data_IF_965112569312
#
_entry.id   IF_965112569312
#
_cell.length_a   1.000
_cell.length_b   1.000
_cell.length_c   1.000
_cell.angle_alpha   90.00
_cell.angle_beta   90.00
_cell.angle_gamma   90.00
#
_symmetry.space_group_name_H-M   'P 1'
#
loop_
_entity.id
_entity.type
_entity.pdbx_description
1 polymer ?
#
# COMPACT_ATOMS: atom_id res chain seq x y z
N UNK A 1 10.47 -3.14 -2.94
CA UNK A 1 12.13 -2.57 -2.94
C UNK A 1 12.13 -1.60 -3.44
N UNK A 2 12.29 -1.16 -4.06
CA UNK A 2 12.68 0.64 -4.61
C UNK A 2 12.07 1.48 -3.26
N UNK A 3 10.88 1.57 -3.11
CA UNK A 3 10.30 2.19 -1.97
C UNK A 3 11.43 2.52 -0.59
N UNK A 4 11.53 1.20 -0.20
CA UNK A 4 12.62 0.99 0.96
C UNK A 4 14.03 0.96 0.51
N UNK A 5 14.52 0.94 -0.72
CA UNK A 5 16.01 1.51 -0.71
C UNK A 5 15.73 3.30 -1.01
N UNK A 6 14.58 3.77 -1.02
CA UNK A 6 14.58 5.52 -0.39
C UNK A 6 14.99 5.60 0.76
N UNK A 7 14.52 5.18 1.47
CA UNK A 7 15.19 5.77 2.92
C UNK A 7 16.72 5.38 2.95
N UNK A 8 17.23 4.94 2.05
CA UNK A 8 18.83 4.58 2.81
C UNK A 8 19.70 5.77 1.75
N UNK A 9 19.27 6.79 1.01
CA UNK A 9 20.01 7.58 0.03
C UNK A 9 20.06 8.95 1.22
N UNK A 10 21.04 9.43 1.11
CA UNK A 10 21.13 10.90 1.99
C UNK A 10 20.87 12.11 1.32
N UNK A 11 20.44 11.67 0.11
CA UNK A 11 19.88 13.00 -0.92
C UNK A 11 18.62 13.77 -0.78
N UNK A 12 18.51 15.01 -0.80
CA UNK A 12 17.30 15.65 -0.02
C UNK A 12 16.00 15.51 -1.24
N UNK A 13 16.49 15.30 -2.49
CA UNK A 13 15.32 15.06 -3.62
C UNK A 13 15.82 13.39 -4.41
N UNK A 14 14.80 12.97 -4.19
CA UNK A 14 14.36 11.56 -5.08
C UNK A 14 13.39 11.51 -6.20
N UNK A 15 13.73 11.12 -7.14
CA UNK A 15 13.24 11.05 -8.78
C UNK A 15 13.03 10.08 -8.63
N UNK A 16 11.73 9.84 -8.73
CA UNK A 16 10.88 7.77 -8.51
C UNK A 16 10.51 7.99 -9.65
N UNK A 17 10.90 6.97 -10.82
CA UNK A 17 10.94 6.34 -12.07
C UNK A 17 9.92 5.68 -11.85
N UNK A 18 9.04 5.56 -11.44
CA UNK A 18 7.81 4.25 -11.56
C UNK A 18 6.31 4.81 -11.04
N UNK A 19 5.77 4.00 -11.08
CA UNK A 19 4.01 4.05 -10.95
C UNK A 19 4.01 5.15 -9.18
N UNK A 20 2.66 6.00 -9.46
CA UNK A 20 2.40 6.94 -8.28
C UNK A 20 2.34 6.55 -6.64
N UNK A 21 1.87 5.21 -6.52
CA UNK A 21 1.82 4.58 -5.40
C UNK A 21 2.88 4.13 -4.65
N UNK A 22 4.16 3.98 -5.45
CA UNK A 22 5.53 3.42 -5.24
C UNK A 22 6.23 4.97 -4.82
N UNK A 23 5.81 6.02 -5.59
CA UNK A 23 5.97 7.40 -5.22
C UNK A 23 5.70 8.02 -3.85
N UNK A 24 4.44 7.99 -3.62
CA UNK A 24 3.61 8.03 -2.42
C UNK A 24 4.09 6.99 -1.22
N UNK A 25 4.43 5.75 -1.61
CA UNK A 25 4.82 5.26 -0.71
C UNK A 25 6.25 5.69 -0.31
N UNK A 26 7.31 5.99 -1.23
CA UNK A 26 8.62 6.80 -0.78
C UNK A 26 8.77 8.13 -0.09
N UNK A 27 7.46 8.93 -0.45
CA UNK A 27 7.14 9.94 0.11
C UNK A 27 7.19 9.71 1.72
N UNK A 28 6.40 8.62 1.56
CA UNK A 28 5.37 8.68 3.01
C UNK A 28 6.72 7.97 4.02
N UNK A 29 7.66 7.27 3.57
CA UNK A 29 8.91 6.73 4.46
C UNK A 29 9.94 8.04 4.21
N UNK A 30 9.87 9.02 3.70
CA UNK A 30 10.86 10.04 3.60
C UNK A 30 10.16 11.19 3.84
N UNK A 31 9.54 11.29 4.84
CA UNK A 31 8.63 12.97 4.87
C UNK A 31 9.35 13.92 4.81
N UNK A 32 10.50 13.84 5.40
CA UNK A 32 11.51 15.54 4.80
C UNK A 32 12.08 15.74 3.65
N UNK A 33 11.46 14.53 2.91
CA UNK A 33 12.37 14.82 1.37
C UNK A 33 11.65 15.05 0.16
N UNK A 34 12.02 15.83 -0.60
CA UNK A 34 11.47 15.91 -1.87
C UNK A 34 10.97 14.81 -2.82
N UNK A 35 10.09 13.98 -2.79
CA UNK A 35 9.70 13.00 -3.38
C UNK A 35 9.30 13.67 -4.74
N UNK A 36 10.12 13.39 -6.28
CA UNK A 36 8.80 13.98 -7.54
C UNK A 36 9.06 12.50 -8.53
N UNK A 37 7.88 12.97 -9.53
CA UNK A 37 7.20 11.63 -9.74
C UNK A 37 7.82 12.36 -11.57
N UNK A 38 8.50 11.72 -12.74
CA UNK A 38 8.20 12.60 -13.98
C UNK A 38 7.17 12.72 -14.84
N UNK A 39 6.18 11.70 -14.05
CA UNK A 39 4.68 11.70 -15.14
C UNK A 39 3.57 10.99 -14.11
N UNK A 40 2.98 12.73 -13.72
CA UNK A 40 1.76 12.42 -12.63
C UNK A 40 0.90 11.40 -12.89
N UNK A 41 0.35 11.13 -13.90
CA UNK A 41 -0.51 9.96 -14.57
C UNK A 41 0.02 8.38 -14.76
N UNK A 42 1.36 8.76 -14.04
CA UNK A 42 1.50 6.94 -14.22
C UNK A 42 1.08 6.69 -13.00
N UNK A 43 -0.27 5.88 -13.06
CA UNK A 43 -1.02 5.08 -12.55
C UNK A 43 -0.46 3.39 -12.07
N UNK A 44 -1.54 3.03 -11.79
CA UNK A 44 -1.42 1.60 -11.80
C UNK A 44 -3.05 0.91 -11.43
N UNK A 45 -4.01 -0.07 -12.57
CA UNK A 45 -5.23 -0.02 -12.54
C UNK A 45 -5.63 -0.87 -11.27
N UNK A 46 -4.48 -1.56 -10.98
CA UNK A 46 -4.85 -2.18 -9.88
C UNK A 46 -4.96 -1.69 -8.18
N UNK A 47 -4.28 -0.68 -8.45
CA UNK A 47 -4.36 -0.04 -7.29
C UNK A 47 -5.54 0.73 -7.34
N UNK A 48 -6.23 1.34 -8.21
CA UNK A 48 -7.05 1.95 -8.57
C UNK A 48 -8.36 1.40 -8.34
N UNK A 49 -8.42 -0.06 -8.02
CA UNK A 49 -9.52 -0.84 -8.07
C UNK A 49 -10.17 -1.29 -6.48
N UNK A 50 -9.17 -0.32 -6.08
CA UNK A 50 -9.71 -0.33 -4.17
C UNK A 50 -9.34 1.24 -3.68
N UNK A 51 -10.55 1.88 -4.00
CA UNK A 51 -10.25 3.43 -2.87
C UNK A 51 -10.96 3.12 -1.64
N UNK A 52 -10.54 4.64 -0.94
CA UNK A 52 -10.40 4.45 0.66
C UNK A 52 -11.78 4.55 0.69
N UNK A 53 -12.89 5.33 0.01
CA UNK A 53 -14.27 4.75 0.33
C UNK A 53 -15.10 3.71 0.53
N UNK A 54 -14.72 2.88 -0.68
CA UNK A 54 -14.91 1.68 -0.67
C UNK A 54 -14.59 0.63 0.57
N UNK A 55 -13.33 1.00 0.81
CA UNK A 55 -12.70 0.32 2.42
C UNK A 55 -13.48 0.76 3.47
N UNK A 56 -13.90 1.90 3.79
CA UNK A 56 -14.25 2.50 4.93
C UNK A 56 -16.12 1.92 5.16
N UNK A 57 -16.47 1.66 4.16
CA UNK A 57 -17.93 1.20 3.86
C UNK A 57 -17.79 -0.28 4.06
N UNK A 58 -16.64 -0.84 3.61
CA UNK A 58 -16.77 -2.46 3.84
C UNK A 58 -15.82 -3.03 5.27
N UNK A 59 -15.11 -1.87 5.86
CA UNK A 59 -14.65 -2.06 7.50
C UNK A 59 -16.06 -1.77 8.03
N UNK A 60 -16.88 -1.42 7.67
CA UNK A 60 -18.62 -1.29 8.82
C UNK A 60 -19.29 -2.04 8.54
N UNK A 61 -19.12 -2.89 7.42
CA UNK A 61 -19.64 -4.55 7.12
C UNK A 61 -19.23 -5.53 7.97
N UNK A 62 -18.10 -5.41 8.18
CA UNK A 62 -16.89 -6.61 8.57
C UNK A 62 -16.62 -6.40 10.20
N UNK A 63 -17.13 -6.23 10.77
CA UNK A 63 -16.73 -6.05 12.26
C UNK A 63 -15.68 -6.92 12.83
N UNK A 64 -14.65 -6.87 13.37
CA UNK A 64 -13.85 -7.68 14.16
C UNK A 64 -12.86 -8.01 12.88
N UNK A 65 -12.55 -7.81 11.61
CA UNK A 65 -11.70 -8.13 10.56
C UNK A 65 -10.44 -7.56 10.76
N UNK A 66 -9.40 -7.13 10.34
CA UNK A 66 -8.10 -6.56 10.39
C UNK A 66 -8.02 -6.67 8.78
N UNK A 67 -7.78 -5.34 8.45
CA UNK A 67 -7.08 -4.89 6.95
C UNK A 67 -5.95 -5.09 6.47
N UNK A 68 -5.80 -5.86 5.21
CA UNK A 68 -4.20 -5.77 4.71
C UNK A 68 -4.29 -5.30 3.59
N UNK A 69 -3.49 -4.33 3.19
CA UNK A 69 -3.23 -3.72 1.72
C UNK A 69 -2.14 -4.31 1.33
N UNK A 70 -2.15 -5.01 -0.14
CA UNK A 70 -1.67 -5.08 -1.04
C UNK A 70 -0.85 -3.86 -0.98
N UNK A 71 0.89 -3.35 -1.01
CA UNK A 71 1.66 -2.51 -1.27
C UNK A 71 0.57 -1.30 -2.70
N UNK A 72 0.52 -2.34 -3.91
CA UNK A 72 -0.26 -1.90 -5.25
C UNK A 72 -1.44 -1.39 -4.18
N UNK A 73 -1.56 0.00 -3.58
CA UNK A 73 -2.82 0.36 -3.11
C UNK A 73 -2.49 1.85 -3.26
N UNK A 74 -3.42 2.91 -2.92
CA UNK A 74 -3.26 4.49 -2.56
C UNK A 74 -2.91 4.73 -1.11
N UNK A 75 -1.59 5.80 -0.78
CA UNK A 75 -1.95 6.05 0.16
C UNK A 75 -2.64 6.48 1.48
N UNK A 76 -3.79 6.72 0.67
CA UNK A 76 -5.26 7.26 1.49
C UNK A 76 -5.89 5.51 1.95
N UNK A 77 -5.72 4.48 0.94
CA UNK A 77 -6.16 3.08 1.19
C UNK A 77 -5.33 1.98 2.66
N UNK A 78 -3.73 2.57 2.06
CA UNK A 78 -2.97 2.13 3.04
C UNK A 78 -3.62 3.31 4.21
N UNK A 79 -3.57 4.20 4.64
CA UNK A 79 -4.29 4.89 5.89
C UNK A 79 -5.09 4.82 6.48
N UNK A 80 -6.00 3.63 5.96
CA UNK A 80 -7.25 3.03 6.56
C UNK A 80 -7.25 1.56 6.53
N UNK A 81 -6.03 0.95 6.41
CA UNK A 81 -5.32 -0.20 6.66
C UNK A 81 -4.84 -0.71 8.11
N UNK A 82 -4.88 -1.99 8.18
CA UNK A 82 -4.31 -2.14 10.08
C UNK A 82 -2.80 -2.40 9.68
N UNK A 83 -2.99 -3.21 8.49
CA UNK A 83 -1.21 -3.28 7.78
C UNK A 83 -1.22 -3.60 6.20
N UNK A 84 0.36 -3.73 6.04
CA UNK A 84 0.58 -3.60 4.41
C UNK A 84 1.62 -4.96 4.34
N UNK A 85 1.45 -5.13 2.68
CA UNK A 85 2.05 -6.43 2.58
C UNK A 85 2.43 -6.18 1.24
N UNK A 86 3.41 -7.13 0.98
CA UNK A 86 4.12 -7.44 -0.74
C UNK A 86 3.63 -8.73 -0.84
N UNK A 87 4.18 -9.68 -1.80
CA UNK A 87 3.46 -11.02 -2.63
C UNK A 87 4.57 -11.63 -1.99
N UNK A 88 5.76 -10.97 -1.80
CA UNK A 88 6.73 -12.19 -1.03
C UNK A 88 6.59 -12.28 0.56
N UNK A 89 5.63 -11.54 0.97
CA UNK A 89 5.50 -11.58 2.96
C UNK A 89 3.44 -11.53 2.77
N UNK A 90 3.12 -11.43 2.32
CA UNK A 90 1.55 -11.40 2.48
C UNK A 90 1.20 -12.89 3.13
N UNK A 91 1.58 -13.97 3.39
CA UNK A 91 1.29 -15.44 4.05
C UNK A 91 2.00 -14.95 5.38
N UNK A 92 3.59 -14.51 6.03
CA UNK A 92 3.49 -14.20 6.59
C UNK A 92 3.20 -12.94 7.90
N UNK A 93 2.81 -11.84 6.88
CA UNK A 93 1.91 -10.50 7.60
C UNK A 93 0.43 -10.80 7.77
N UNK A 94 -0.45 -11.94 7.02
CA UNK A 94 -1.31 -12.50 7.62
C UNK A 94 -1.72 -13.27 8.70
N UNK A 95 -0.31 -14.22 8.43
CA UNK A 95 -0.11 -15.17 10.26
C UNK A 95 0.21 -14.26 11.28
N UNK A 96 0.72 -13.13 11.01
CA UNK A 96 1.38 -12.57 12.40
C UNK A 96 -0.09 -11.65 13.16
N UNK A 97 -1.29 -11.63 12.23
CA UNK A 97 -2.65 -11.28 12.92
C UNK A 97 -3.01 -11.71 14.12
N UNK A 98 -3.95 -11.43 14.67
CA UNK A 98 -4.77 -11.63 15.87
C UNK A 98 -5.75 -12.01 15.60
N UNK A 99 -6.53 -11.44 14.17
CA UNK A 99 -7.87 -11.68 14.06
C UNK A 99 -7.60 -12.91 12.95
N UNK A 100 -8.86 -13.56 13.12
CA UNK A 100 -9.42 -15.18 12.18
C UNK A 100 -10.03 -14.87 10.84
N UNK A 101 -10.30 -13.59 10.45
CA UNK A 101 -10.76 -13.07 9.06
C UNK A 101 -9.64 -11.86 8.89
N UNK A 102 -9.80 -11.50 7.73
CA UNK A 102 -8.87 -10.47 7.07
C UNK A 102 -9.62 -9.86 5.85
N UNK A 103 -9.74 -8.37 5.75
CA UNK A 103 -10.23 -7.86 4.65
C UNK A 103 -8.80 -7.47 3.63
N UNK A 104 -8.68 -8.10 2.47
CA UNK A 104 -7.79 -8.18 1.99
C UNK A 104 -8.00 -7.50 0.47
N UNK A 105 -6.76 -6.55 0.08
CA UNK A 105 -6.72 -5.79 -0.97
C UNK A 105 -5.92 -5.67 -1.93
N UNK A 106 -6.38 -4.95 -2.91
CA UNK A 106 -6.65 -4.95 -4.11
C UNK A 106 -6.81 -6.05 -5.06
N UNK A 107 -5.60 -7.21 -4.26
CA UNK A 107 -5.59 -8.33 -5.20
C UNK A 107 -6.13 -9.83 -4.78
N UNK A 108 -7.46 -9.76 -5.52
CA UNK A 108 -8.23 -11.10 -4.68
C UNK A 108 -7.47 -12.85 -4.95
N UNK A 109 -6.29 -12.98 -6.30
CA UNK A 109 -6.11 -13.88 -6.24
C UNK A 109 -5.02 -13.91 -5.42
N UNK A 110 -3.96 -12.69 -4.90
CA UNK A 110 -2.93 -12.86 -3.82
C UNK A 110 -4.10 -13.17 -2.78
N UNK A 111 -4.97 -12.37 -2.13
CA UNK A 111 -5.93 -13.00 -1.11
C UNK A 111 -6.14 -13.73 -1.01
N UNK A 112 -6.44 -15.01 -2.26
CA UNK A 112 -6.57 -16.21 -2.37
C UNK A 112 -6.04 -17.04 -2.08
N UNK A 113 -4.14 -16.79 -2.29
CA UNK A 113 -3.68 -17.42 -1.97
C UNK A 113 -2.91 -18.09 -0.46
#
# INVERSE_FOLDING_TARGET
ALSKMAVNTDEEVIVFCGVRFMAETAAILNPDKVVLIPQKDAGCPLADMAGVEDLLIKKKEYSGVAVVSYVNSSASTKAASDICCTSSNAVEVVNSLKENKVLFLPDKNLGRF
#
